data_IF_179937453529
#
_entry.id   IF_179937453529
#
_cell.length_a   1.000
_cell.length_b   1.000
_cell.length_c   1.000
_cell.angle_alpha   90.00
_cell.angle_beta   90.00
_cell.angle_gamma   90.00
#
_symmetry.space_group_name_H-M   'P 1'
#
loop_
_entity.id
_entity.type
_entity.pdbx_description
1 polymer ?
#
# COMPACT_ATOMS: atom_id res chain seq x y z
N UNK A 1 -23.95 -7.39 3.75
CA UNK A 1 -25.01 -7.86 2.86
C UNK A 1 -25.08 -7.40 2.10
N UNK A 2 -25.55 -8.64 1.00
CA UNK A 2 -25.22 -8.40 -0.42
C UNK A 2 -25.94 -7.11 -1.35
N UNK A 3 -25.38 -6.27 -1.50
CA UNK A 3 -25.20 -5.43 -2.79
C UNK A 3 -26.76 -5.56 -3.93
N UNK A 4 -27.16 -5.17 -4.40
CA UNK A 4 -28.50 -5.70 -5.39
C UNK A 4 -27.94 -5.48 -6.83
N UNK A 5 -26.35 -5.56 -7.05
CA UNK A 5 -25.96 -5.01 -8.23
C UNK A 5 -24.48 -5.61 -7.93
N UNK A 6 -24.35 -6.54 -8.93
CA UNK A 6 -22.30 -6.49 -9.49
C UNK A 6 -21.57 -5.39 -9.40
N UNK A 7 -20.26 -5.22 -8.80
CA UNK A 7 -19.28 -4.47 -8.84
C UNK A 7 -18.38 -4.71 -9.69
N UNK A 8 -17.73 -3.82 -10.53
CA UNK A 8 -16.66 -4.04 -11.37
C UNK A 8 -15.44 -3.74 -11.15
N UNK A 9 -15.46 -3.01 -9.61
CA UNK A 9 -13.97 -2.73 -9.36
C UNK A 9 -14.48 -2.87 -7.55
N UNK A 10 -13.11 -2.83 -6.89
CA UNK A 10 -12.60 -2.31 -5.47
C UNK A 10 -13.25 -1.39 -4.91
N UNK A 11 -13.02 -0.28 -5.70
CA UNK A 11 -12.70 1.28 -5.51
C UNK A 11 -14.24 1.83 -5.83
N UNK A 12 -14.95 2.77 -4.92
CA UNK A 12 -16.52 2.95 -5.69
C UNK A 12 -16.22 4.05 -6.79
N UNK A 13 -17.33 3.89 -7.20
CA UNK A 13 -17.18 4.46 -8.70
C UNK A 13 -18.52 5.62 -8.60
N UNK A 14 -18.31 6.13 -9.42
CA UNK A 14 -19.81 7.00 -9.54
C UNK A 14 -21.25 6.02 -10.26
N UNK A 15 -20.77 5.30 -11.12
CA UNK A 15 -22.22 4.21 -11.09
C UNK A 15 -22.69 3.51 -10.24
N UNK A 16 -21.66 3.09 -8.88
CA UNK A 16 -21.98 2.88 -7.58
C UNK A 16 -22.73 3.39 -7.37
N UNK A 17 -22.44 4.97 -6.79
CA UNK A 17 -23.04 5.81 -6.05
C UNK A 17 -24.15 6.58 -6.55
N UNK A 18 -24.73 6.19 -8.01
CA UNK A 18 -26.16 6.74 -8.43
C UNK A 18 -26.81 5.23 -8.11
N UNK A 19 -26.32 3.77 -8.66
CA UNK A 19 -27.21 2.43 -7.83
C UNK A 19 -27.87 2.76 -6.73
N UNK A 20 -26.66 3.05 -5.88
CA UNK A 20 -26.96 3.19 -4.09
C UNK A 20 -27.94 4.08 -4.29
N UNK A 21 -28.25 5.66 -4.73
CA UNK A 21 -28.64 6.59 -4.55
C UNK A 21 -30.56 5.85 -5.09
N UNK A 22 -30.86 5.82 -5.81
CA UNK A 22 -31.52 4.61 -6.64
C UNK A 22 -32.53 3.95 -5.69
N UNK A 23 -31.43 2.49 -5.42
CA UNK A 23 -32.11 1.86 -4.45
C UNK A 23 -32.40 1.96 -3.02
N UNK A 24 -31.74 3.65 -2.77
CA UNK A 24 -32.71 4.09 -1.60
C UNK A 24 -33.77 4.99 -1.82
N UNK A 25 -34.06 5.67 -2.53
CA UNK A 25 -35.05 5.99 -3.15
C UNK A 25 -36.20 5.11 -3.45
N UNK A 26 -35.62 3.98 -3.90
CA UNK A 26 -37.22 3.07 -4.47
C UNK A 26 -37.41 2.28 -3.14
N UNK A 27 -36.70 1.47 -2.17
CA UNK A 27 -37.09 0.93 -1.12
C UNK A 27 -36.80 1.96 0.14
N UNK A 28 -36.28 3.03 0.64
CA UNK A 28 -37.04 3.69 1.66
C UNK A 28 -37.64 4.70 1.44
N UNK A 29 -37.88 5.94 -0.14
CA UNK A 29 -37.92 6.91 -0.27
C UNK A 29 -36.98 8.15 0.02
N UNK A 30 -35.97 7.83 0.32
CA UNK A 30 -34.79 8.84 0.56
C UNK A 30 -34.42 9.55 -0.60
N UNK A 31 -34.50 10.59 -1.03
CA UNK A 31 -34.36 11.38 -2.37
C UNK A 31 -33.34 12.59 -1.90
N UNK A 32 -33.30 12.81 -0.98
CA UNK A 32 -32.23 13.94 -0.94
C UNK A 32 -30.91 13.75 -0.62
N UNK A 33 -30.24 13.32 -2.09
CA UNK A 33 -29.19 13.08 -2.31
C UNK A 33 -27.73 13.69 -1.58
N UNK A 34 -27.78 15.26 -1.03
CA UNK A 34 -26.87 15.53 -0.42
C UNK A 34 -26.57 15.28 0.96
N UNK A 35 -27.77 14.28 1.69
CA UNK A 35 -28.02 13.82 2.86
C UNK A 35 -27.55 12.64 2.79
N UNK A 36 -27.73 11.88 1.43
CA UNK A 36 -26.80 10.41 1.42
C UNK A 36 -25.83 10.89 1.05
N UNK A 37 -24.84 11.31 0.76
CA UNK A 37 -23.68 11.98 -0.19
C UNK A 37 -22.87 12.46 1.70
N UNK A 38 -23.54 12.83 2.59
CA UNK A 38 -23.03 12.94 3.73
C UNK A 38 -23.43 12.09 4.48
N UNK A 39 -23.88 10.79 4.53
CA UNK A 39 -24.16 9.84 5.50
C UNK A 39 -23.04 8.68 4.97
N UNK A 40 -22.83 8.73 3.75
CA UNK A 40 -21.89 8.14 2.96
C UNK A 40 -20.70 8.71 3.33
N UNK A 41 -20.05 9.95 3.49
CA UNK A 41 -18.85 10.23 3.75
C UNK A 41 -18.79 10.15 5.45
N UNK A 42 -19.70 10.05 6.37
CA UNK A 42 -19.38 9.63 7.56
C UNK A 42 -19.10 8.33 7.68
N UNK A 43 -20.10 7.15 6.96
CA UNK A 43 -19.79 5.95 7.11
C UNK A 43 -18.72 5.54 7.04
N UNK A 44 -17.74 6.20 5.49
CA UNK A 44 -16.38 5.72 5.52
C UNK A 44 -15.62 6.16 6.08
N UNK A 45 -15.99 7.53 7.08
CA UNK A 45 -14.82 7.99 7.90
C UNK A 45 -14.60 7.36 8.99
N UNK A 46 -15.84 6.56 9.55
CA UNK A 46 -15.75 5.58 10.51
C UNK A 46 -15.49 3.77 10.58
N UNK A 47 -15.65 3.78 9.00
CA UNK A 47 -15.08 2.67 8.87
C UNK A 47 -13.85 2.52 7.59
N UNK A 48 -12.24 3.61 8.40
CA UNK A 48 -11.38 4.10 7.76
C UNK A 48 -10.36 2.60 8.00
N UNK A 49 -9.49 2.05 6.71
CA UNK A 49 -8.95 0.84 6.69
C UNK A 49 -7.77 0.91 6.32
N UNK A 50 -6.18 0.96 6.52
CA UNK A 50 -5.66 1.22 5.81
C UNK A 50 -4.71 -0.51 5.47
N UNK A 51 -5.11 -0.76 4.47
CA UNK A 51 -4.81 -2.17 4.11
C UNK A 51 -3.01 -2.46 4.39
N UNK A 52 -1.91 -1.74 3.65
CA UNK A 52 -0.72 -2.06 4.34
C UNK A 52 -0.32 -1.71 5.86
N UNK A 53 -0.90 -0.86 6.96
CA UNK A 53 -0.95 -0.67 8.01
C UNK A 53 -1.41 -2.08 8.56
N UNK A 54 -2.52 -3.13 8.18
CA UNK A 54 -3.31 -3.59 8.91
C UNK A 54 -2.63 -4.93 8.59
N UNK A 55 -1.86 -4.90 7.19
CA UNK A 55 -0.59 -5.62 6.88
C UNK A 55 0.63 -5.83 7.93
N UNK A 56 1.13 -4.82 7.96
CA UNK A 56 2.42 -4.51 8.72
C UNK A 56 2.25 -4.84 10.01
N UNK A 57 0.92 -4.85 10.80
CA UNK A 57 0.12 -5.08 12.20
C UNK A 57 0.49 -6.55 12.45
N UNK A 58 0.27 -7.14 11.07
CA UNK A 58 -0.22 -8.68 11.51
C UNK A 58 1.24 -9.56 11.38
N UNK A 59 2.35 -9.19 11.02
CA UNK A 59 3.90 -9.26 10.73
C UNK A 59 4.43 -9.86 12.25
N UNK A 60 4.70 -11.11 12.52
CA UNK A 60 5.69 -11.40 13.23
C UNK A 60 6.58 -11.63 13.10
N UNK A 61 7.93 -10.90 13.72
CA UNK A 61 9.14 -11.53 13.62
C UNK A 61 9.74 -12.71 13.52
N UNK A 62 10.18 -13.55 12.77
CA UNK A 62 11.18 -14.88 12.92
C UNK A 62 12.49 -14.95 13.95
N UNK A 63 12.53 -13.69 14.26
CA UNK A 63 14.31 -13.37 14.51
C UNK A 63 15.43 -13.46 13.58
N UNK A 64 15.00 -13.58 12.14
CA UNK A 64 15.64 -13.53 10.91
C UNK A 64 15.73 -12.13 10.51
N UNK A 65 17.61 -11.62 10.40
CA UNK A 65 18.09 -10.59 9.77
C UNK A 65 18.08 -10.45 8.17
N UNK A 66 17.29 -9.86 7.77
CA UNK A 66 17.23 -9.53 6.06
C UNK A 66 17.55 -8.50 5.59
N UNK A 67 17.03 -7.57 6.09
CA UNK A 67 17.82 -6.23 5.59
C UNK A 67 18.37 -6.01 5.12
N UNK A 68 19.31 -6.05 6.26
CA UNK A 68 20.77 -5.60 5.39
C UNK A 68 21.92 -6.77 4.38
N UNK A 69 21.39 -7.49 4.13
CA UNK A 69 21.11 -8.60 2.72
C UNK A 69 20.34 -8.28 1.61
N UNK A 70 19.45 -7.64 1.91
CA UNK A 70 18.62 -7.21 0.73
C UNK A 70 19.74 -6.59 -0.48
N UNK A 71 20.06 -5.79 -0.72
CA UNK A 71 20.67 -4.81 -1.59
C UNK A 71 22.11 -6.24 -2.36
N UNK A 72 23.18 -6.69 -1.62
CA UNK A 72 23.73 -7.87 -2.10
C UNK A 72 23.28 -8.69 -2.72
N UNK A 73 21.89 -9.33 -2.15
CA UNK A 73 21.70 -10.39 -2.49
C UNK A 73 21.03 -10.18 -3.69
N UNK A 74 20.22 -9.13 -4.48
CA UNK A 74 19.47 -9.15 -5.63
C UNK A 74 20.13 -8.27 -6.32
N UNK A 75 20.80 -7.30 -5.77
CA UNK A 75 21.17 -5.87 -6.88
C UNK A 75 22.91 -6.52 -6.95
N UNK A 76 23.70 -7.39 -6.23
CA UNK A 76 24.93 -7.37 -6.61
C UNK A 76 25.61 -6.62 -5.49
N UNK A 77 25.23 -5.64 -5.24
CA UNK A 77 25.95 -4.77 -3.87
C UNK A 77 26.91 -4.74 -3.25
N UNK A 78 28.46 -4.42 -2.51
CA UNK A 78 28.84 -4.72 -1.60
C UNK A 78 28.52 -5.01 -0.59
N UNK A 79 28.37 -6.04 0.29
CA UNK A 79 27.73 -6.39 1.88
C UNK A 79 28.54 -5.21 2.89
N UNK A 80 28.64 -3.73 2.55
CA UNK A 80 29.38 -3.70 3.67
C UNK A 80 28.42 -2.74 4.85
N UNK A 81 29.17 -1.61 5.95
CA UNK A 81 27.93 -1.16 6.38
C UNK A 81 27.11 0.53 6.11
N UNK A 82 27.74 0.40 5.14
CA UNK A 82 26.99 1.50 4.39
C UNK A 82 25.67 1.29 3.46
N UNK A 83 26.12 -0.11 3.16
CA UNK A 83 24.59 -1.08 2.43
C UNK A 83 23.84 -1.25 3.37
N UNK A 84 23.95 -1.60 4.04
CA UNK A 84 23.48 -2.13 5.34
C UNK A 84 22.55 -0.92 5.64
N UNK A 85 22.88 0.43 6.43
CA UNK A 85 22.52 1.20 6.63
C UNK A 85 21.61 2.27 5.84
N UNK A 86 21.64 2.08 4.80
CA UNK A 86 21.14 2.80 3.68
C UNK A 86 19.55 1.51 3.79
N UNK A 87 19.61 0.70 3.34
CA UNK A 87 18.21 -0.61 3.74
C UNK A 87 17.45 0.24 4.18
N UNK A 88 18.38 0.01 5.30
CA UNK A 88 17.19 0.24 6.73
C UNK A 88 16.74 1.23 6.79
N UNK A 89 17.42 2.67 6.46
CA UNK A 89 16.59 4.19 6.52
C UNK A 89 15.60 3.91 5.82
N UNK A 90 16.02 3.58 4.34
CA UNK A 90 14.56 3.28 3.78
C UNK A 90 14.20 2.58 3.77
N UNK A 91 13.93 1.22 4.29
CA UNK A 91 12.52 0.67 5.13
C UNK A 91 12.06 1.33 6.10
N UNK A 92 12.62 1.49 6.64
CA UNK A 92 11.98 2.89 7.90
C UNK A 92 11.15 3.86 7.95
N UNK A 93 11.91 4.77 6.34
CA UNK A 93 11.13 5.29 6.25
C UNK A 93 9.87 4.97 5.05
N UNK A 94 10.10 4.00 5.00
CA UNK A 94 8.95 3.41 3.57
C UNK A 94 7.43 3.21 5.05
N UNK A 95 7.95 2.54 5.91
CA UNK A 95 6.76 2.31 7.20
C UNK A 95 6.60 3.39 7.98
N UNK A 96 7.49 4.35 8.14
CA UNK A 96 7.31 5.60 8.61
C UNK A 96 6.11 6.42 7.85
N UNK A 97 6.05 6.70 6.74
CA UNK A 97 5.53 6.96 5.62
C UNK A 97 4.03 6.50 6.07
N UNK A 98 3.80 5.21 6.04
CA UNK A 98 2.33 4.83 6.20
C UNK A 98 1.99 5.15 7.45
N UNK A 99 2.64 5.46 8.78
CA UNK A 99 1.89 5.69 10.14
C UNK A 99 1.88 7.09 9.85
N UNK A 100 2.70 8.11 9.46
CA UNK A 100 2.73 9.72 9.51
C UNK A 100 2.46 9.64 7.94
N UNK A 101 1.66 9.81 7.41
CA UNK A 101 1.40 10.22 5.75
C UNK A 101 1.78 11.96 5.95
N UNK A 102 2.40 12.58 5.09
CA UNK A 102 2.84 13.61 4.55
C UNK A 102 4.26 13.79 5.69
N UNK A 103 4.77 12.98 6.46
CA UNK A 103 6.75 13.20 6.91
C UNK A 103 7.13 13.93 6.48
N UNK A 104 7.96 14.38 6.18
CA UNK A 104 9.48 14.72 5.78
C UNK A 104 9.92 13.58 5.55
N UNK A 105 11.13 13.17 4.33
CA UNK A 105 11.87 12.11 4.39
C UNK A 105 12.73 12.72 3.23
N UNK A 106 13.87 13.39 3.03
CA UNK A 106 14.80 14.23 1.89
C UNK A 106 16.10 12.99 1.64
N UNK A 107 16.10 11.62 1.32
CA UNK A 107 16.86 11.27 1.24
C UNK A 107 16.25 10.52 0.03
N UNK A 108 17.21 10.45 -0.91
CA UNK A 108 16.79 9.95 -2.26
C UNK A 108 17.98 8.15 -2.47
N UNK A 109 17.83 7.42 -2.43
CA UNK A 109 18.65 6.37 -2.36
C UNK A 109 18.90 6.64 -4.55
N UNK A 110 19.95 6.26 -4.84
CA UNK A 110 20.38 6.24 -5.73
C UNK A 110 20.97 4.54 -6.25
N UNK A 111 20.25 4.13 -6.85
CA UNK A 111 21.09 3.08 -7.20
C UNK A 111 21.91 3.09 -8.97
N UNK A 112 23.52 3.24 -8.65
CA UNK A 112 24.42 2.87 -10.28
C UNK A 112 25.01 1.81 -10.08
N UNK A 113 24.84 1.17 -11.76
CA UNK A 113 25.31 -0.13 -12.42
C UNK A 113 25.55 0.20 -13.73
N UNK A 114 26.41 -1.31 -14.49
CA UNK A 114 26.82 -1.04 -15.35
C UNK A 114 25.20 -1.54 -16.07
N UNK A 115 24.80 -1.21 -17.55
CA UNK A 115 23.67 -1.25 -18.50
C UNK A 115 23.78 -3.05 -18.52
N UNK A 116 25.00 -3.80 -18.76
CA UNK A 116 24.82 -5.20 -19.06
C UNK A 116 24.37 -5.94 -17.53
N UNK A 117 24.08 -5.23 -16.01
CA UNK A 117 23.89 -6.11 -15.11
C UNK A 117 22.73 -5.61 -14.64
N UNK A 118 21.68 -4.73 -15.11
CA UNK A 118 20.41 -4.07 -14.61
C UNK A 118 19.82 -5.20 -15.41
N UNK A 119 19.16 -6.32 -14.93
CA UNK A 119 17.53 -6.83 -15.46
C UNK A 119 17.18 -6.17 -14.04
N UNK A 120 16.96 -4.87 -14.11
CA UNK A 120 16.66 -4.50 -13.21
C UNK A 120 14.92 -4.69 -12.52
N UNK A 121 14.50 -4.79 -13.64
CA UNK A 121 12.79 -5.22 -13.46
C UNK A 121 12.97 -6.73 -13.22
N UNK A 122 13.67 -7.44 -13.27
CA UNK A 122 14.03 -8.79 -12.64
C UNK A 122 14.29 -8.95 -11.45
N UNK A 123 15.04 -8.12 -10.93
CA UNK A 123 15.42 -7.59 -9.68
C UNK A 123 14.79 -7.35 -8.32
N UNK A 124 13.93 -6.64 -9.39
CA UNK A 124 13.11 -5.79 -8.39
C UNK A 124 11.67 -6.46 -8.07
N UNK A 125 11.55 -7.04 -9.20
CA UNK A 125 10.05 -8.28 -8.95
C UNK A 125 10.94 -9.46 -7.81
N UNK A 126 12.04 -9.91 -7.99
CA UNK A 126 12.42 -11.21 -7.42
C UNK A 126 12.59 -10.38 -5.53
N UNK A 127 13.03 -9.09 -6.24
CA UNK A 127 13.26 -8.85 -4.49
C UNK A 127 11.17 -8.20 -4.07
N UNK A 128 10.97 -7.70 -4.57
CA UNK A 128 9.08 -7.43 -3.79
C UNK A 128 8.52 -9.41 -3.99
N UNK A 129 8.86 -9.98 -4.81
CA UNK A 129 8.57 -11.28 -4.05
C UNK A 129 8.97 -12.27 -3.43
N UNK A 130 10.24 -11.74 -3.18
CA UNK A 130 11.25 -12.10 -1.85
C UNK A 130 10.27 -11.72 -0.47
N UNK A 131 9.87 -9.89 -0.37
CA UNK A 131 8.74 -9.65 0.87
C UNK A 131 7.03 -10.51 1.04
N UNK A 132 6.89 -10.75 -0.34
CA UNK A 132 5.59 -11.73 -0.30
C UNK A 132 6.17 -13.35 0.09
N UNK A 133 6.77 -14.12 0.77
CA UNK A 133 7.31 -15.07 0.64
C UNK A 133 8.17 -15.33 2.78
N UNK A 134 7.73 -13.97 3.28
CA UNK A 134 7.78 -13.56 4.85
C UNK A 134 6.73 -14.28 6.00
#
# INVERSE_FOLDING_TARGET
>A
GDLGWERTSSSLTDTDVYQLHWYLEKQYGLKNERNINKAMNIAASENRYHPIREYLEQLVWDGKYRIGRLLPKYLGTEEDAYTREIMQLLMLAAIHRVYEPGCKYEIMVCLVGGQENLHFSDSLQSMMNGFQTI
#
